data_IF_445595154436
#
_entry.id   IF_445595154436
#
_cell.length_a   1.000
_cell.length_b   1.000
_cell.length_c   1.000
_cell.angle_alpha   90.00
_cell.angle_beta   90.00
_cell.angle_gamma   90.00
#
_symmetry.space_group_name_H-M   'P 1'
#
loop_
_entity.id
_entity.type
_entity.pdbx_description
1 polymer ?
#
# COMPACT_ATOMS: atom_id res chain seq x y z
N UNK A 1 17.80 -1.19 11.72
CA UNK A 1 17.75 -2.80 12.22
C UNK A 1 16.34 -2.71 12.81
N UNK A 2 15.27 -2.19 13.67
CA UNK A 2 14.11 -2.80 13.85
C UNK A 2 13.00 -2.67 12.33
N UNK A 3 12.64 -1.50 11.59
CA UNK A 3 11.64 -1.42 11.24
C UNK A 3 12.70 -2.66 9.82
N UNK A 4 13.75 -2.47 9.82
CA UNK A 4 13.81 -3.18 8.19
C UNK A 4 14.73 -4.72 8.19
N UNK A 5 14.71 -5.18 9.37
CA UNK A 5 15.87 -5.83 9.49
C UNK A 5 17.03 -5.77 8.88
N UNK A 6 17.59 -4.79 8.93
CA UNK A 6 19.20 -4.82 7.92
C UNK A 6 19.57 -3.41 8.95
N UNK A 7 21.38 -3.80 8.86
CA UNK A 7 21.82 -2.82 9.60
C UNK A 7 21.78 -1.46 8.59
N UNK A 8 21.89 -0.53 9.10
CA UNK A 8 21.55 1.17 8.54
C UNK A 8 22.41 1.27 7.65
N UNK A 9 23.68 0.60 7.91
CA UNK A 9 25.54 0.37 6.82
C UNK A 9 24.98 -0.21 5.47
N UNK A 10 24.12 -1.05 5.44
CA UNK A 10 23.80 -2.18 4.42
C UNK A 10 22.68 -1.78 3.73
N UNK A 11 21.64 -0.77 4.00
CA UNK A 11 20.61 0.28 3.66
C UNK A 11 21.40 1.16 2.54
N UNK A 12 20.43 1.24 0.90
CA UNK A 12 20.92 2.20 -0.28
C UNK A 12 20.70 3.48 0.89
N UNK A 13 21.88 4.31 0.34
CA UNK A 13 21.98 5.80 0.53
C UNK A 13 20.80 6.35 0.50
N UNK A 14 19.78 6.09 -1.03
CA UNK A 14 18.73 6.46 -0.98
C UNK A 14 17.77 6.77 -0.15
N UNK A 15 18.02 5.59 0.79
CA UNK A 15 16.64 5.66 1.96
C UNK A 15 17.26 6.51 2.94
N UNK A 16 17.94 7.73 2.94
CA UNK A 16 18.10 8.72 3.94
C UNK A 16 19.17 10.16 2.61
N UNK A 17 18.21 10.65 2.36
CA UNK A 17 18.77 11.54 1.01
C UNK A 17 19.30 12.68 2.47
N UNK A 18 18.15 13.22 3.29
CA UNK A 18 18.70 13.74 3.95
C UNK A 18 17.43 13.63 5.18
N UNK A 19 18.70 13.87 6.56
CA UNK A 19 17.93 14.13 7.49
C UNK A 19 16.71 15.39 8.32
N UNK A 20 15.57 15.38 8.07
CA UNK A 20 14.97 16.44 8.07
C UNK A 20 14.69 16.82 9.58
N UNK A 21 16.22 17.59 10.32
CA UNK A 21 15.97 18.28 11.55
C UNK A 21 15.32 19.79 11.03
N UNK A 22 13.98 19.63 12.40
CA UNK A 22 13.56 20.85 12.28
C UNK A 22 14.11 22.14 13.21
N UNK A 23 14.17 23.66 12.80
CA UNK A 23 14.58 23.99 13.78
C UNK A 23 13.62 25.51 14.34
N UNK A 24 12.47 24.61 14.34
CA UNK A 24 11.24 25.39 15.17
C UNK A 24 10.37 24.52 16.22
N UNK A 25 9.24 25.10 16.68
CA UNK A 25 8.74 24.36 17.68
C UNK A 25 7.58 23.15 17.10
N UNK A 26 7.80 23.57 15.42
CA UNK A 26 6.37 22.50 14.88
C UNK A 26 6.61 21.16 15.02
N UNK A 27 5.67 20.82 15.49
CA UNK A 27 5.95 19.02 15.68
C UNK A 27 5.12 18.36 14.89
N UNK A 28 4.10 18.65 14.11
CA UNK A 28 3.37 18.11 13.44
C UNK A 28 4.03 16.96 12.70
N UNK A 29 3.51 15.84 12.66
CA UNK A 29 4.41 14.57 11.39
C UNK A 29 4.24 14.86 9.94
N UNK A 30 3.45 15.04 9.35
CA UNK A 30 3.15 15.54 8.00
C UNK A 30 3.01 16.93 7.52
N UNK A 31 3.98 17.54 6.46
CA UNK A 31 4.08 18.99 6.13
C UNK A 31 2.75 18.84 4.59
N UNK A 32 2.13 18.11 4.59
CA UNK A 32 0.89 18.33 3.54
C UNK A 32 -0.27 19.12 3.82
N UNK A 33 -0.69 20.04 2.95
CA UNK A 33 -1.58 20.73 2.96
C UNK A 33 -3.13 20.65 3.47
N UNK A 34 -3.39 19.26 3.50
CA UNK A 34 -4.81 18.61 3.81
C UNK A 34 -4.32 17.49 4.72
N UNK A 35 -5.27 17.26 5.75
CA UNK A 35 -4.70 16.41 6.96
C UNK A 35 -5.51 16.23 7.37
N UNK A 36 -6.45 14.86 7.42
CA UNK A 36 -7.70 14.30 8.25
C UNK A 36 -7.77 12.85 8.43
N UNK A 37 -9.04 12.66 9.32
CA UNK A 37 -9.13 11.07 8.98
C UNK A 37 -10.78 11.18 8.88
N UNK A 38 -11.32 9.87 7.87
CA UNK A 38 -12.18 9.80 7.55
C UNK A 38 -13.50 9.46 8.87
N UNK A 39 -14.46 10.86 9.03
CA UNK A 39 -15.35 10.73 10.51
C UNK A 39 -16.14 9.81 10.72
N UNK A 40 -16.67 9.36 9.56
CA UNK A 40 -17.38 7.31 9.92
C UNK A 40 -16.37 6.55 9.94
N UNK A 41 -14.68 6.35 10.09
CA UNK A 41 -14.41 5.81 9.47
C UNK A 41 -13.77 4.95 8.14
N UNK A 42 -12.61 4.67 8.14
CA UNK A 42 -12.10 4.15 6.98
C UNK A 42 -13.48 3.35 5.52
N UNK A 43 -13.73 2.13 6.60
CA UNK A 43 -14.80 0.86 5.91
C UNK A 43 -15.89 2.04 5.44
N UNK A 44 -16.59 3.08 6.13
CA UNK A 44 -17.77 3.76 5.46
C UNK A 44 -17.16 4.64 4.34
N UNK A 45 -16.12 5.04 4.11
CA UNK A 45 -15.65 6.02 3.05
C UNK A 45 -15.55 4.70 1.61
N UNK A 46 -15.18 3.61 2.32
CA UNK A 46 -14.39 2.74 1.09
C UNK A 46 -15.78 2.14 0.57
N UNK A 47 -16.86 1.73 1.36
CA UNK A 47 -18.34 1.63 1.03
C UNK A 47 -18.70 2.06 -0.05
N UNK A 48 -18.95 3.75 0.37
CA UNK A 48 -19.09 4.67 -0.61
C UNK A 48 -18.95 5.03 -2.15
N UNK A 49 -17.46 4.35 -1.85
CA UNK A 49 -16.85 4.38 -3.51
C UNK A 49 -17.14 3.42 -4.38
N UNK A 50 -17.17 2.06 -3.69
CA UNK A 50 -18.08 0.95 -4.03
C UNK A 50 -19.73 0.81 -4.54
N UNK A 51 -20.36 2.08 -4.17
CA UNK A 51 -21.77 2.22 -3.41
C UNK A 51 -22.53 2.11 -5.28
N UNK A 52 -21.92 2.23 -5.97
CA UNK A 52 -22.37 2.76 -7.60
C UNK A 52 -23.43 1.52 -7.84
N UNK A 53 -24.49 1.70 -8.53
CA UNK A 53 -24.91 0.22 -9.24
C UNK A 53 -24.62 -0.70 -10.63
N UNK A 54 -23.42 0.22 -11.07
CA UNK A 54 -22.56 -0.52 -11.80
C UNK A 54 -21.35 -1.49 -11.48
N UNK A 55 -20.79 -1.37 -10.03
CA UNK A 55 -20.22 -1.57 -9.04
C UNK A 55 -20.63 -3.11 -8.60
N UNK A 56 -20.42 -4.13 -9.37
CA UNK A 56 -20.13 -5.51 -8.45
C UNK A 56 -19.01 -6.01 -7.56
N UNK A 57 -19.22 -6.13 -6.13
CA UNK A 57 -18.27 -6.77 -5.11
C UNK A 57 -18.21 -7.94 -5.01
N UNK A 58 -17.17 -8.93 -5.34
CA UNK A 58 -16.84 -10.04 -4.82
C UNK A 58 -16.46 -10.54 -3.64
N UNK A 59 -16.36 -10.26 -2.59
CA UNK A 59 -15.33 -10.98 -1.78
C UNK A 59 -14.66 -11.76 -1.42
N UNK A 60 -13.59 -12.35 -0.75
CA UNK A 60 -13.62 -14.07 -0.60
C UNK A 60 -13.64 -14.72 -1.66
N UNK A 61 -12.96 -13.87 -3.15
CA UNK A 61 -12.89 -14.40 -4.32
C UNK A 61 -11.41 -13.86 -4.82
N UNK A 62 -10.41 -15.21 -4.60
CA UNK A 62 -9.11 -15.12 -5.10
C UNK A 62 -9.56 -15.26 -7.06
N UNK A 63 -8.39 -14.20 -7.37
CA UNK A 63 -8.44 -13.86 -8.65
C UNK A 63 -8.64 -15.10 -9.62
N UNK A 64 -7.17 -15.84 -9.09
CA UNK A 64 -6.76 -16.87 -10.18
C UNK A 64 -7.58 -18.19 -10.19
N UNK A 65 -8.52 -18.35 -9.08
CA UNK A 65 -9.43 -19.11 -9.34
C UNK A 65 -10.99 -19.31 -10.22
N UNK A 66 -10.96 -18.02 -10.45
CA UNK A 66 -11.83 -17.55 -11.38
C UNK A 66 -11.44 -16.42 -12.61
N UNK A 67 -10.59 -16.21 -13.05
CA UNK A 67 -10.08 -15.47 -13.93
C UNK A 67 -10.74 -15.99 -15.41
N UNK A 68 -10.62 -17.34 -15.50
CA UNK A 68 -10.52 -17.76 -16.60
C UNK A 68 -12.18 -17.58 -17.12
N UNK A 69 -13.15 -18.40 -16.16
CA UNK A 69 -14.28 -18.10 -16.32
C UNK A 69 -15.05 -16.55 -16.78
N UNK A 70 -14.49 -15.38 -15.46
CA UNK A 70 -14.62 -14.13 -15.98
C UNK A 70 -14.18 -13.76 -17.14
N UNK A 71 -13.30 -14.29 -17.54
CA UNK A 71 -12.23 -13.95 -18.80
C UNK A 71 -13.40 -14.25 -20.37
N UNK A 72 -13.74 -15.54 -20.11
CA UNK A 72 -14.31 -15.85 -21.10
C UNK A 72 -16.12 -15.59 -21.19
N UNK A 73 -16.29 -15.02 -20.00
CA UNK A 73 -18.02 -14.08 -20.15
C UNK A 73 -17.65 -13.12 -20.28
N UNK A 74 -16.22 -11.86 -20.11
CA UNK A 74 -16.24 -11.03 -20.73
C UNK A 74 -14.59 -10.59 -21.43
N UNK A 75 -14.42 -11.55 -22.92
CA UNK A 75 -13.24 -11.79 -23.27
C UNK A 75 -12.71 -10.11 -23.57
N UNK A 76 -13.20 -9.48 -23.96
CA UNK A 76 -12.79 -7.05 -24.14
C UNK A 76 -12.87 -6.75 -23.02
N UNK A 77 -12.94 -6.96 -21.88
CA UNK A 77 -12.96 -6.41 -20.34
C UNK A 77 -11.67 -6.14 -20.43
N UNK A 78 -11.32 -4.99 -20.09
CA UNK A 78 -9.73 -4.94 -19.46
C UNK A 78 -9.47 -5.61 -17.88
N UNK A 79 -8.43 -5.58 -17.78
CA UNK A 79 -8.40 -6.11 -16.42
C UNK A 79 -7.22 -5.00 -15.74
N UNK A 80 -7.49 -4.18 -14.49
CA UNK A 80 -6.91 -3.57 -13.51
C UNK A 80 -6.17 -4.52 -12.32
N UNK A 81 -5.37 -5.13 -12.14
CA UNK A 81 -4.39 -6.13 -11.62
C UNK A 81 -4.05 -5.00 -10.59
N UNK A 82 -4.21 -5.16 -9.37
CA UNK A 82 -3.79 -4.73 -8.71
C UNK A 82 -3.08 -5.50 -7.19
N UNK A 83 -3.02 -6.74 -7.60
CA UNK A 83 -2.46 -8.09 -6.56
C UNK A 83 -1.31 -8.06 -6.86
N UNK A 84 -0.37 -9.02 -6.58
CA UNK A 84 1.33 -9.29 -6.55
C UNK A 84 2.01 -9.09 -7.45
N UNK A 85 2.86 -8.33 -8.08
CA UNK A 85 2.91 -8.77 -9.51
C UNK A 85 4.18 -9.85 -9.93
N UNK A 86 4.89 -10.56 -9.13
CA UNK A 86 5.11 -11.42 -9.12
C UNK A 86 4.47 -13.20 -9.02
N UNK A 87 3.45 -13.09 -7.88
CA UNK A 87 2.57 -13.95 -7.91
C UNK A 87 1.29 -14.08 -9.26
N UNK A 88 1.48 -12.92 -10.06
CA UNK A 88 0.64 -12.85 -11.57
C UNK A 88 1.40 -13.71 -12.59
N UNK A 89 2.83 -13.50 -12.66
CA UNK A 89 3.62 -14.49 -13.30
C UNK A 89 4.17 -15.54 -12.78
N UNK A 90 3.72 -16.54 -11.69
CA UNK A 90 3.87 -17.67 -11.02
C UNK A 90 5.42 -17.84 -10.63
N UNK A 91 5.68 -16.20 -10.31
CA UNK A 91 7.23 -16.24 -9.87
C UNK A 91 7.80 -16.81 -10.90
N UNK A 92 7.78 -16.40 -12.26
CA UNK A 92 9.10 -16.84 -13.09
C UNK A 92 10.25 -15.86 -12.94
N UNK A 93 10.46 -14.65 -12.59
CA UNK A 93 11.72 -14.46 -12.58
C UNK A 93 12.37 -14.20 -10.95
N UNK A 94 11.82 -15.33 -10.10
CA UNK A 94 12.23 -14.82 -8.58
C UNK A 94 10.76 -14.02 -8.16
N UNK A 95 10.83 -14.05 -6.41
CA UNK A 95 10.08 -13.73 -5.50
C UNK A 95 10.64 -12.40 -5.18
N UNK A 96 9.66 -10.73 -4.87
CA UNK A 96 9.46 -9.73 -5.30
C UNK A 96 10.24 -9.76 -3.84
N UNK A 97 11.25 -8.97 -2.63
CA UNK A 97 11.31 -9.17 -1.33
C UNK A 97 10.43 -7.74 -0.78
N UNK A 98 9.48 -8.49 0.49
CA UNK A 98 8.50 -7.78 0.77
C UNK A 98 9.03 -7.90 2.71
N UNK A 99 8.77 -6.30 3.13
CA UNK A 99 8.35 -6.28 4.70
C UNK A 99 6.83 -7.17 4.80
N UNK A 100 6.76 -7.14 6.13
CA UNK A 100 5.40 -7.48 6.88
C UNK A 100 5.13 -7.02 8.54
N UNK A 101 3.86 -6.70 8.66
CA UNK A 101 3.81 -6.43 10.26
C UNK A 101 2.90 -7.50 10.80
N UNK A 102 3.45 -7.59 12.50
CA UNK A 102 2.36 -8.29 12.74
C UNK A 102 1.55 -7.22 14.28
N UNK A 103 0.96 -7.80 14.23
CA UNK A 103 0.03 -6.91 15.07
C UNK A 103 -0.27 -7.40 16.65
N UNK A 104 -0.29 -6.80 17.18
CA UNK A 104 -0.31 -7.90 18.92
C UNK A 104 -1.44 -6.47 19.34
N UNK A 105 -2.71 -7.02 19.35
CA UNK A 105 -4.08 -5.99 19.51
C UNK A 105 -4.20 -6.38 21.26
N UNK A 106 -4.34 -5.25 22.13
CA UNK A 106 -4.26 -5.56 23.64
C UNK A 106 -5.86 -4.61 23.89
N UNK A 107 -6.36 -5.36 24.97
CA UNK A 107 -7.70 -4.09 25.92
C UNK A 107 -7.36 -4.15 27.21
N UNK A 108 -6.79 -2.75 27.60
CA UNK A 108 -6.55 -2.77 28.83
C UNK A 108 -7.25 -2.36 29.40
N UNK A 109 -7.56 -2.58 30.91
CA UNK A 109 -8.70 -1.99 31.76
C UNK A 109 -7.86 -0.96 32.48
N UNK A 110 -7.53 0.49 31.58
CA UNK A 110 -8.06 1.71 31.84
C UNK A 110 -8.17 2.56 30.79
N UNK A 111 -8.61 3.69 31.06
CA UNK A 111 -9.32 4.70 29.81
C UNK A 111 -8.06 5.07 28.99
N UNK A 112 -6.94 5.57 29.30
CA UNK A 112 -5.43 5.79 28.40
C UNK A 112 -4.43 5.83 28.75
N UNK A 113 -3.93 5.15 27.44
CA UNK A 113 -2.82 3.73 28.26
C UNK A 113 -1.27 4.82 28.29
N UNK A 114 -0.96 5.82 26.83
CA UNK A 114 -0.05 7.03 26.39
C UNK A 114 -0.34 8.18 26.10
N UNK A 115 -1.90 8.44 26.25
CA UNK A 115 -2.16 10.27 25.96
C UNK A 115 -1.80 10.34 24.76
N UNK A 116 -1.76 9.25 23.39
CA UNK A 116 -1.44 9.83 22.16
C UNK A 116 -1.77 9.22 21.43
N UNK A 117 -1.65 9.16 20.00
CA UNK A 117 -2.41 8.25 19.10
C UNK A 117 -1.13 6.89 18.86
N UNK A 118 -0.30 7.70 18.38
CA UNK A 118 1.00 6.54 18.30
C UNK A 118 2.51 7.04 19.33
N UNK A 119 2.88 6.27 20.11
CA UNK A 119 4.17 6.51 20.35
C UNK A 119 5.36 4.98 19.63
N UNK A 120 6.55 6.30 19.28
CA UNK A 120 7.30 5.32 18.80
C UNK A 120 8.57 4.86 20.42
N UNK A 121 8.74 3.36 20.05
CA UNK A 121 10.08 3.39 20.31
C UNK A 121 11.20 2.89 19.87
N UNK A 122 12.63 3.79 20.29
CA UNK A 122 13.28 4.02 19.52
C UNK A 122 14.48 2.69 19.96
N UNK A 123 14.70 2.49 20.89
CA UNK A 123 15.10 1.45 21.98
C UNK A 123 15.41 0.15 21.64
N UNK A 124 16.47 -0.60 21.04
CA UNK A 124 16.96 -1.41 20.56
C UNK A 124 16.38 -2.71 21.44
N UNK A 125 16.46 -2.87 22.85
CA UNK A 125 15.75 -3.78 23.63
C UNK A 125 14.27 -3.90 23.51
N UNK A 126 13.80 -2.77 22.85
CA UNK A 126 12.07 -2.83 23.07
C UNK A 126 11.53 -3.78 21.70
N UNK A 127 11.20 -4.73 21.10
CA UNK A 127 10.63 -5.72 20.63
C UNK A 127 10.08 -4.97 19.40
N UNK A 128 8.71 -4.33 19.77
CA UNK A 128 7.83 -3.17 19.16
C UNK A 128 8.76 -1.90 17.83
N UNK A 129 8.22 -1.30 16.88
CA UNK A 129 8.23 -0.37 17.02
C UNK A 129 7.86 0.90 17.44
N UNK A 130 6.33 0.74 17.68
CA UNK A 130 5.56 1.48 18.20
C UNK A 130 4.43 1.05 18.58
N UNK A 131 3.76 1.94 19.17
CA UNK A 131 2.32 1.02 19.97
C UNK A 131 1.03 2.10 19.46
N UNK A 132 0.13 1.95 18.68
CA UNK A 132 -1.11 2.55 18.22
C UNK A 132 -1.91 2.41 19.63
N UNK A 133 -2.45 3.79 19.89
CA UNK A 133 -4.14 3.57 21.30
C UNK A 133 -5.49 4.13 20.49
N UNK A 134 -5.87 3.97 19.53
CA UNK A 134 -6.85 3.89 18.36
C UNK A 134 -7.68 5.03 19.12
N UNK A 135 -8.21 5.54 20.34
CA UNK A 135 -8.98 6.34 20.81
C UNK A 135 -8.44 7.64 20.46
N UNK A 136 -7.34 8.16 20.49
CA UNK A 136 -6.69 9.22 19.74
C UNK A 136 -6.80 9.90 18.80
N UNK A 137 -7.37 9.07 17.91
CA UNK A 137 -7.27 8.84 16.33
C UNK A 137 -8.05 9.79 16.04
N UNK A 138 -9.27 9.34 17.19
CA UNK A 138 -10.75 10.21 16.80
C UNK A 138 -11.75 10.85 18.32
N UNK A 139 -10.81 11.85 18.79
CA UNK A 139 -11.16 12.30 19.72
C UNK A 139 -12.62 12.72 20.03
N UNK A 140 -12.99 12.89 18.88
CA UNK A 140 -14.90 13.51 18.96
C UNK A 140 -15.84 12.84 19.24
N UNK A 141 -15.36 11.10 19.34
CA UNK A 141 -16.20 10.33 19.76
C UNK A 141 -16.33 10.08 21.13
N UNK A 142 -17.17 9.45 21.63
CA UNK A 142 -17.08 9.01 22.87
C UNK A 142 -17.33 7.82 23.28
N UNK A 143 -15.90 7.80 24.12
CA UNK A 143 -14.93 6.41 24.77
C UNK A 143 -15.57 6.04 25.81
N UNK A 144 -15.36 4.47 26.50
CA UNK A 144 -15.58 4.59 27.80
C UNK A 144 -13.64 4.96 28.64
N UNK A 145 -14.28 5.85 29.77
CA UNK A 145 -13.16 5.97 30.84
C UNK A 145 -12.35 4.96 31.54
N UNK A 146 -12.93 3.30 31.48
CA UNK A 146 -12.18 2.50 31.80
C UNK A 146 -11.69 1.31 30.84
N UNK A 147 -11.58 1.68 29.80
CA UNK A 147 -10.82 0.46 28.84
C UNK A 147 -10.39 1.42 27.46
N UNK A 148 -9.01 1.02 27.12
CA UNK A 148 -8.30 1.48 25.77
C UNK A 148 -8.42 -0.11 25.11
N UNK A 149 -7.81 0.50 23.91
CA UNK A 149 -7.65 -0.56 22.79
C UNK A 149 -6.38 0.25 22.33
N UNK A 150 -5.15 -1.23 22.40
CA UNK A 150 -3.86 -0.58 21.87
C UNK A 150 -3.43 -1.72 20.99
N UNK A 151 -2.48 -1.26 20.04
CA UNK A 151 -1.80 -2.49 18.82
C UNK A 151 -0.24 -2.05 19.59
N UNK A 152 0.45 -2.88 19.31
CA UNK A 152 2.19 -2.98 19.19
C UNK A 152 2.78 -3.82 17.72
N UNK A 153 2.91 -2.71 17.44
CA UNK A 153 3.84 -3.39 16.11
C UNK A 153 5.24 -3.56 15.83
N UNK A 154 5.10 -4.86 15.91
CA UNK A 154 6.48 -5.75 15.31
C UNK A 154 6.68 -5.66 13.39
N UNK A 155 8.17 -5.64 13.14
CA UNK A 155 8.69 -5.39 11.80
C UNK A 155 9.47 -6.90 11.51
N UNK A 156 9.28 -7.31 10.28
CA UNK A 156 9.86 -8.71 9.85
C UNK A 156 9.78 -8.81 8.53
N UNK A 157 10.84 -9.19 8.26
CA UNK A 157 10.65 -9.75 6.47
C UNK A 157 9.37 -11.04 6.26
N UNK A 158 8.82 -10.81 5.16
CA UNK A 158 7.89 -11.60 4.86
C UNK A 158 8.10 -13.23 4.34
N UNK A 159 7.31 -13.76 4.78
CA UNK A 159 7.46 -15.41 4.06
C UNK A 159 5.91 -15.24 2.87
N UNK A 160 5.99 -16.69 2.68
CA UNK A 160 5.19 -17.00 1.54
C UNK A 160 3.49 -16.47 2.08
N UNK A 161 3.21 -16.84 3.18
CA UNK A 161 1.64 -16.41 3.26
C UNK A 161 1.44 -15.16 4.19
N UNK A 162 2.05 -14.24 4.36
CA UNK A 162 2.45 -13.04 4.90
C UNK A 162 2.22 -11.86 4.09
N UNK A 163 0.93 -11.22 4.72
CA UNK A 163 0.85 -10.19 3.38
C UNK A 163 2.11 -9.01 3.61
N UNK A 164 2.10 -8.90 2.54
CA UNK A 164 3.01 -8.08 1.88
C UNK A 164 2.96 -6.63 1.99
N UNK A 165 3.95 -6.02 2.90
CA UNK A 165 3.45 -4.59 3.80
C UNK A 165 4.12 -3.23 2.40
N UNK A 166 5.54 -3.44 3.26
CA UNK A 166 6.43 -2.41 2.26
C UNK A 166 7.49 -3.70 1.33
N UNK A 167 7.43 -3.00 0.20
CA UNK A 167 9.24 -3.33 -1.13
C UNK A 167 10.12 -2.96 0.06
N UNK A 168 11.41 -4.00 -0.17
CA UNK A 168 12.51 -3.97 0.86
C UNK A 168 13.87 -3.22 -0.20
N UNK A 169 13.79 -3.47 -1.62
CA UNK A 169 13.84 -2.80 -3.01
C UNK A 169 15.49 -2.73 -2.64
N UNK A 170 15.90 -4.37 -2.22
CA UNK A 170 17.37 -4.23 -2.69
C UNK A 170 17.68 -4.23 -3.86
N UNK A 171 19.25 -4.68 -3.86
CA UNK A 171 19.94 -4.29 -5.79
C UNK A 171 19.03 -5.65 -6.29
N UNK A 172 19.02 -6.79 -6.05
CA UNK A 172 18.25 -8.50 -6.61
C UNK A 172 16.67 -8.10 -6.84
N UNK A 173 16.06 -6.87 -6.05
CA UNK A 173 14.99 -6.87 -5.79
C UNK A 173 14.54 -6.31 -7.17
N UNK A 174 15.66 -5.19 -7.66
CA UNK A 174 15.71 -4.28 -8.76
C UNK A 174 15.77 -4.88 -10.05
N UNK A 175 16.69 -5.60 -10.05
CA UNK A 175 16.96 -6.69 -11.16
C UNK A 175 15.45 -7.65 -11.17
N UNK A 176 14.84 -7.79 -10.90
CA UNK A 176 13.96 -8.80 -10.52
C UNK A 176 12.70 -8.29 -11.13
N UNK A 177 12.05 -6.53 -10.85
CA UNK A 177 11.40 -6.26 -10.82
C UNK A 177 11.44 -5.74 -12.23
N UNK A 178 13.13 -5.31 -12.79
CA UNK A 178 12.48 -4.85 -14.55
C UNK A 178 12.43 -5.76 -15.50
N UNK A 179 12.42 -7.47 -15.09
CA UNK A 179 11.91 -8.14 -15.72
C UNK A 179 11.23 -8.22 -15.66
N UNK A 180 9.82 -8.52 -14.42
CA UNK A 180 8.47 -8.24 -14.55
C UNK A 180 7.94 -6.89 -15.02
N UNK A 181 8.47 -6.21 -14.98
CA UNK A 181 7.79 -4.92 -15.77
C UNK A 181 7.69 -5.38 -17.16
N UNK A 182 8.63 -6.10 -17.80
CA UNK A 182 8.44 -6.19 -19.18
C UNK A 182 7.55 -7.18 -19.27
N UNK A 183 7.43 -8.51 -18.73
CA UNK A 183 6.68 -8.82 -18.54
C UNK A 183 4.58 -8.52 -18.45
N UNK A 184 4.64 -7.44 -17.19
CA UNK A 184 3.39 -6.55 -17.34
C UNK A 184 2.93 -5.70 -18.39
N UNK A 185 4.13 -5.34 -19.41
CA UNK A 185 4.06 -4.60 -20.63
C UNK A 185 3.59 -5.47 -21.87
N UNK A 186 4.10 -6.95 -22.15
CA UNK A 186 3.46 -7.69 -22.76
C UNK A 186 2.15 -8.32 -22.40
N UNK A 187 1.71 -8.62 -20.92
CA UNK A 187 0.32 -8.92 -20.83
C UNK A 187 -0.80 -8.13 -21.22
N UNK A 188 -0.12 -6.43 -20.78
CA UNK A 188 -1.31 -5.32 -20.80
C UNK A 188 -1.61 -5.25 -22.36
N UNK A 189 -0.32 -5.49 -23.60
CA UNK A 189 -0.67 -5.76 -25.38
C UNK A 189 -1.41 -6.99 -25.29
N UNK A 190 -1.16 -7.57 -25.24
CA UNK A 190 -1.36 -9.06 -25.45
C UNK A 190 -3.08 -9.42 -24.93
N UNK A 191 -3.06 -9.42 -23.28
CA UNK A 191 -4.36 -9.79 -22.65
C UNK A 191 -4.98 -8.47 -22.44
N UNK A 192 -4.71 -7.23 -22.16
CA UNK A 192 -5.56 -6.34 -21.68
C UNK A 192 -5.45 -5.89 -20.40
N UNK A 193 -4.70 -6.46 -19.70
CA UNK A 193 -4.26 -6.32 -18.35
C UNK A 193 -3.39 -5.24 -17.91
N UNK A 194 -3.72 -4.30 -16.82
CA UNK A 194 -2.75 -3.27 -16.68
C UNK A 194 -2.99 -3.88 -15.22
N UNK A 195 -1.43 -3.10 -14.59
CA UNK A 195 -0.74 -3.51 -13.16
C UNK A 195 -0.80 -2.01 -12.77
N UNK A 196 -1.32 -2.02 -11.34
CA UNK A 196 -1.65 -0.80 -10.51
C UNK A 196 -1.36 -0.86 -9.26
N UNK A 197 -1.45 0.35 -8.41
CA UNK A 197 -1.44 -0.19 -6.82
C UNK A 197 0.04 -0.40 -6.53
N UNK A 198 -0.36 -0.48 -5.25
CA UNK A 198 0.92 -0.84 -4.55
C UNK A 198 1.84 -2.07 -4.66
N UNK A 199 1.28 -3.54 -4.71
CA UNK A 199 1.58 -4.66 -5.04
C UNK A 199 2.03 -5.07 -6.86
N UNK A 200 0.96 -4.66 -7.16
CA UNK A 200 1.10 -4.57 -8.82
C UNK A 200 2.13 -3.99 -9.25
N UNK A 201 2.50 -2.69 -8.93
CA UNK A 201 3.97 -2.14 -9.43
C UNK A 201 5.08 -2.35 -8.56
N UNK A 202 5.15 -2.87 -7.48
CA UNK A 202 6.33 -2.79 -6.04
C UNK A 202 6.85 -1.00 -5.74
N UNK A 203 5.84 -0.69 -5.29
CA UNK A 203 6.14 0.56 -5.13
C UNK A 203 5.11 1.09 -3.58
N UNK A 204 5.98 1.22 -2.65
CA UNK A 204 5.45 2.17 -1.51
C UNK A 204 4.63 3.39 -2.03
N UNK A 205 3.09 3.26 -1.94
CA UNK A 205 1.99 4.35 -2.45
C UNK A 205 1.89 4.66 -0.84
N UNK A 206 1.70 5.93 -0.45
CA UNK A 206 0.38 6.51 0.23
C UNK A 206 -0.80 6.33 -0.20
N UNK A 207 -2.38 6.50 0.96
CA UNK A 207 -2.89 6.40 0.25
C UNK A 207 -3.51 7.94 -0.81
N UNK A 208 -3.35 8.66 -0.94
CA UNK A 208 -3.48 9.82 -1.75
C UNK A 208 -2.53 9.51 -3.34
N UNK A 209 -0.96 8.92 -2.72
CA UNK A 209 -0.91 8.86 -4.36
C UNK A 209 -0.80 7.63 -4.83
N UNK A 210 -1.50 6.28 -3.84
CA UNK A 210 -2.58 5.52 -4.63
C UNK A 210 -3.97 6.05 -5.32
N UNK A 211 -4.53 7.04 -5.04
CA UNK A 211 -5.59 7.52 -5.87
C UNK A 211 -4.78 8.42 -6.96
N UNK A 212 -4.14 9.15 -6.47
CA UNK A 212 -3.55 10.12 -7.97
C UNK A 212 -2.97 9.13 -8.97
N UNK A 213 -2.78 7.63 -9.01
CA UNK A 213 -1.58 6.79 -9.75
C UNK A 213 -2.83 6.59 -10.50
N UNK A 214 -4.16 5.85 -9.42
CA UNK A 214 -5.22 5.26 -10.04
C UNK A 214 -6.35 6.33 -10.76
N UNK A 215 -6.36 7.94 -10.64
CA UNK A 215 -6.60 8.62 -11.49
C UNK A 215 -6.08 8.71 -12.77
N UNK A 216 -4.81 9.30 -12.99
CA UNK A 216 -3.56 8.96 -13.87
C UNK A 216 -3.95 7.71 -14.78
N UNK A 217 -3.80 6.52 -14.27
CA UNK A 217 -4.38 5.45 -15.37
C UNK A 217 -5.59 5.67 -15.90
N UNK A 218 -6.35 5.88 -15.02
CA UNK A 218 -7.92 5.82 -15.83
C UNK A 218 -7.77 6.95 -17.04
N UNK A 219 -7.76 8.70 -16.55
CA UNK A 219 -7.85 9.48 -17.58
C UNK A 219 -7.26 9.47 -18.86
N UNK A 220 -5.62 8.36 -18.22
CA UNK A 220 -4.40 8.37 -19.80
C UNK A 220 -4.68 6.91 -20.30
N UNK A 221 -4.92 6.15 -19.89
CA UNK A 221 -5.40 4.91 -20.54
C UNK A 221 -7.07 4.19 -20.41
N UNK A 222 -7.28 3.91 -19.48
CA UNK A 222 -8.56 3.75 -19.66
C UNK A 222 -9.87 4.34 -19.85
N UNK A 223 -9.84 5.42 -20.09
CA UNK A 223 -10.98 6.25 -20.35
C UNK A 223 -10.77 6.64 -21.85
N UNK A 224 -9.84 6.82 -22.65
CA UNK A 224 -9.16 6.76 -23.70
C UNK A 224 -9.83 5.32 -24.49
N UNK A 225 -9.19 4.13 -23.80
CA UNK A 225 -9.63 2.91 -24.30
C UNK A 225 -11.26 2.67 -24.39
N UNK A 226 -11.69 2.26 -23.51
CA UNK A 226 -13.31 2.44 -23.02
C UNK A 226 -14.40 3.72 -23.90
N UNK A 227 -13.91 4.81 -24.03
CA UNK A 227 -14.51 5.85 -25.30
C UNK A 227 -14.11 5.60 -26.34
N UNK A 228 -13.31 5.53 -26.88
CA UNK A 228 -12.20 5.97 -28.20
C UNK A 228 -12.25 4.70 -28.81
N UNK A 229 -11.77 3.19 -28.35
CA UNK A 229 -11.14 2.20 -28.77
C UNK A 229 -9.83 2.57 -28.62
N UNK A 230 -8.82 3.33 -27.78
CA UNK A 230 -7.54 3.54 -27.96
C UNK A 230 -6.61 2.19 -27.41
N UNK A 231 -5.57 1.49 -28.41
CA UNK A 231 -5.33 0.56 -27.81
C UNK A 231 -4.40 0.67 -26.11
N UNK A 232 -4.74 -0.41 -25.31
CA UNK A 232 -3.88 -0.34 -24.00
C UNK A 232 -2.60 -0.38 -24.03
N UNK A 233 -1.90 0.69 -23.29
CA UNK A 233 -0.25 1.32 -23.79
C UNK A 233 -0.06 0.85 -22.16
N UNK A 234 0.75 -0.25 -21.90
CA UNK A 234 1.56 -0.03 -20.91
C UNK A 234 2.51 1.29 -19.89
N UNK A 235 2.62 2.16 -20.19
CA UNK A 235 3.33 3.53 -20.26
C UNK A 235 1.94 4.25 -19.67
N UNK A 236 1.58 4.38 -18.80
CA UNK A 236 1.08 5.62 -18.26
C UNK A 236 2.34 6.82 -18.37
N UNK A 237 2.38 7.88 -18.41
CA UNK A 237 2.91 8.94 -18.58
C UNK A 237 4.19 8.57 -17.25
N UNK A 238 4.75 8.71 -17.36
CA UNK A 238 5.46 8.84 -15.74
C UNK A 238 4.97 9.36 -14.84
N UNK A 239 4.11 9.90 -13.94
CA UNK A 239 4.14 10.70 -12.94
C UNK A 239 5.71 11.11 -12.28
N UNK A 240 6.68 11.94 -12.65
CA UNK A 240 7.66 12.58 -12.51
C UNK A 240 7.85 12.35 -11.25
N UNK A 241 9.07 11.10 -11.15
CA UNK A 241 9.93 10.94 -10.14
C UNK A 241 10.74 12.22 -9.51
N UNK A 242 10.05 13.61 -10.03
CA UNK A 242 10.52 14.53 -9.23
C UNK A 242 9.80 14.85 -7.70
N UNK A 243 8.61 14.14 -7.72
CA UNK A 243 7.73 14.40 -6.31
C UNK A 243 8.00 13.82 -5.12
N UNK A 244 9.25 13.44 -5.12
CA UNK A 244 9.89 13.00 -3.97
C UNK A 244 10.18 14.12 -3.18
N UNK A 245 10.17 15.57 -3.01
CA UNK A 245 10.46 16.43 -2.30
C UNK A 245 9.58 16.66 -1.78
#
# INVERSE_FOLDING_TARGET
AKQWQTDPRDLPASTINRLPVRYTFDNRYFNDTWEGLPVDGYTAWLERMASDNRIEVRLNTDWFDVRDELRRASPSAPVVYTGPLDRYFDYAEGRLGWRTLDFELEVLDCGDFQGTPVMNYSDSDVPYTRIHEFRHFHQERDYPDDKTVIVREYSRFAEIDDEPYYPINTESDRATLTAYRSRARAETAAAGVLFGGRLGTYQYLDMHMAIASALSMYDNVLAPHLRDGTPLTADAPDADESSSR
#
